data_IF_317639613625
#
_entry.id   IF_317639613625
#
_cell.length_a   1.000
_cell.length_b   1.000
_cell.length_c   1.000
_cell.angle_alpha   90.00
_cell.angle_beta   90.00
_cell.angle_gamma   90.00
#
_symmetry.space_group_name_H-M   'P 1'
#
loop_
_entity.id
_entity.type
_entity.pdbx_description
1 polymer ?
#
# COMPACT_ATOMS: atom_id res chain seq x y z
N UNK A 1 18.12 9.05 -20.75
CA UNK A 1 18.51 7.97 -20.81
C UNK A 1 17.76 7.19 -20.06
N UNK A 2 17.28 6.93 -19.21
CA UNK A 2 16.61 6.15 -18.22
C UNK A 2 17.35 4.77 -18.54
N UNK A 3 17.50 4.09 -18.10
CA UNK A 3 18.16 2.63 -17.93
C UNK A 3 17.26 1.85 -17.29
N UNK A 4 16.02 2.20 -18.04
CA UNK A 4 15.17 0.58 -16.59
C UNK A 4 15.87 -0.33 -17.06
N UNK A 5 16.73 -0.73 -16.00
CA UNK A 5 16.97 -2.23 -15.70
C UNK A 5 16.33 -3.11 -15.37
N UNK A 6 16.12 -4.12 -15.99
CA UNK A 6 15.10 -4.98 -16.06
C UNK A 6 15.67 -6.00 -14.65
N UNK A 7 14.78 -6.16 -14.04
CA UNK A 7 14.69 -6.69 -12.85
C UNK A 7 15.42 -7.86 -13.09
N UNK A 8 16.30 -8.26 -11.61
CA UNK A 8 16.92 -9.99 -11.41
C UNK A 8 16.31 -10.96 -11.47
N UNK A 9 16.10 -12.38 -11.87
CA UNK A 9 15.67 -12.96 -12.54
C UNK A 9 14.11 -13.44 -11.06
N UNK A 10 14.95 -12.81 -10.02
CA UNK A 10 13.78 -13.65 -9.19
C UNK A 10 13.26 -12.12 -8.32
N UNK A 11 13.32 -11.03 -9.04
CA UNK A 11 12.51 -9.75 -8.39
C UNK A 11 11.16 -9.34 -8.29
N UNK A 12 10.13 -9.03 -7.88
CA UNK A 12 9.32 -8.66 -7.89
C UNK A 12 8.96 -7.45 -8.03
N UNK A 13 8.41 -6.42 -9.26
CA UNK A 13 7.98 -5.23 -8.83
C UNK A 13 6.89 -4.62 -8.25
N UNK A 14 5.95 -5.79 -8.20
CA UNK A 14 4.49 -5.29 -7.55
C UNK A 14 4.57 -5.13 -6.14
N UNK A 15 5.88 -6.18 -5.54
CA UNK A 15 5.66 -6.95 -3.96
C UNK A 15 6.07 -5.40 -2.77
N UNK A 16 6.72 -4.93 -3.58
CA UNK A 16 7.51 -3.54 -2.74
C UNK A 16 6.77 -2.98 -2.13
N UNK A 17 5.53 -2.73 -1.82
CA UNK A 17 4.26 -1.91 -1.13
C UNK A 17 4.13 -2.76 -0.05
N UNK A 18 4.12 -4.05 -0.01
CA UNK A 18 3.74 -5.16 0.64
C UNK A 18 4.74 -5.69 1.47
N UNK A 19 5.86 -5.25 0.82
CA UNK A 19 7.14 -6.30 1.87
C UNK A 19 7.66 -4.82 2.91
N UNK A 20 8.02 -3.82 1.93
CA UNK A 20 8.11 -2.77 3.08
C UNK A 20 7.40 -1.70 2.82
N UNK A 21 6.69 -1.40 3.27
CA UNK A 21 5.48 -0.82 3.44
C UNK A 21 5.74 0.43 3.56
N UNK A 22 5.50 1.86 2.78
CA UNK A 22 5.96 3.04 2.92
C UNK A 22 5.09 4.31 3.29
N UNK A 23 5.20 5.25 3.98
CA UNK A 23 4.18 6.03 4.68
C UNK A 23 4.50 7.29 3.57
N UNK A 24 2.52 7.46 3.35
CA UNK A 24 2.50 8.82 2.72
C UNK A 24 1.28 9.60 3.27
N UNK A 25 1.72 11.08 3.19
CA UNK A 25 0.78 12.19 4.15
C UNK A 25 -0.33 12.58 3.27
N UNK A 26 -1.49 12.51 3.39
CA UNK A 26 -2.72 13.19 2.80
C UNK A 26 -2.93 14.61 3.28
N UNK A 27 -3.48 16.07 2.63
CA UNK A 27 -4.32 16.67 3.48
C UNK A 27 -6.11 16.31 4.01
N UNK A 28 -6.42 16.46 4.69
CA UNK A 28 -7.80 15.76 5.66
C UNK A 28 -8.73 16.77 4.70
N UNK A 29 -9.48 16.16 4.76
CA UNK A 29 -10.82 17.21 3.39
C UNK A 29 -11.47 17.95 4.94
N UNK A 30 -11.13 17.23 6.22
CA UNK A 30 -12.48 17.01 7.70
C UNK A 30 -11.48 18.82 8.23
N UNK A 31 -10.33 18.44 8.29
CA UNK A 31 -9.67 19.41 9.36
C UNK A 31 -8.65 20.48 8.44
N UNK A 32 -8.14 19.91 7.43
CA UNK A 32 -6.79 20.33 6.65
C UNK A 32 -5.59 19.52 7.47
N UNK A 33 -5.89 18.88 8.74
CA UNK A 33 -4.54 18.17 8.88
C UNK A 33 -3.99 16.94 8.47
N UNK A 34 -3.11 16.57 8.82
CA UNK A 34 -2.80 15.43 8.27
C UNK A 34 -3.42 13.50 8.02
N UNK A 35 -3.54 13.15 7.11
CA UNK A 35 -3.77 11.72 6.87
C UNK A 35 -2.86 10.88 7.04
N UNK A 36 -2.30 10.08 7.54
CA UNK A 36 -1.31 8.87 7.86
C UNK A 36 -1.72 7.95 6.95
N UNK A 37 -1.57 7.23 5.47
CA UNK A 37 -1.58 6.27 4.65
C UNK A 37 -0.46 5.71 4.33
N UNK A 38 -0.64 4.18 4.56
CA UNK A 38 0.21 3.22 4.23
C UNK A 38 0.10 2.88 2.71
N UNK A 39 1.32 2.13 1.97
CA UNK A 39 1.12 2.22 1.23
C UNK A 39 0.44 0.60 0.60
N UNK A 40 0.65 -0.13 1.64
CA UNK A 40 -0.08 -1.19 1.72
C UNK A 40 -1.47 -1.20 1.81
N UNK A 41 -2.40 0.06 2.48
CA UNK A 41 -3.73 0.38 3.24
C UNK A 41 -4.51 1.26 1.77
N UNK A 42 -5.60 1.56 1.89
CA UNK A 42 -6.46 2.20 0.37
C UNK A 42 -7.00 3.74 1.72
N UNK A 43 -6.98 3.34 2.68
CA UNK A 43 -7.13 4.63 3.66
C UNK A 43 -6.41 4.82 4.88
N UNK A 44 -6.22 5.61 5.38
CA UNK A 44 -5.68 5.86 6.75
C UNK A 44 -6.48 7.04 7.62
N UNK A 45 -5.83 7.52 9.09
CA UNK A 45 -6.37 8.07 10.07
C UNK A 45 -5.75 9.72 9.73
N UNK A 46 -6.37 10.42 9.85
CA UNK A 46 -5.90 11.51 10.60
C UNK A 46 -5.83 11.60 11.54
N UNK A 47 -4.05 12.41 11.64
CA UNK A 47 -3.57 12.39 13.11
C UNK A 47 -3.97 13.44 14.23
N UNK A 48 -4.76 14.43 13.05
CA UNK A 48 -5.28 15.40 13.68
C UNK A 48 -6.82 15.74 14.28
N UNK A 49 -8.04 14.91 13.89
CA UNK A 49 -9.37 14.68 14.15
C UNK A 49 -9.56 13.25 14.20
N UNK A 50 -9.20 12.06 13.77
CA UNK A 50 -9.56 10.75 13.59
C UNK A 50 -10.36 10.54 12.38
N UNK A 51 -10.68 11.63 11.40
CA UNK A 51 -11.27 10.89 10.40
C UNK A 51 -10.52 10.59 9.12
N UNK A 52 -10.88 9.31 8.56
CA UNK A 52 -10.96 8.49 7.75
C UNK A 52 -10.60 9.35 6.79
N UNK A 53 -9.52 8.87 5.75
CA UNK A 53 -9.36 9.90 4.49
C UNK A 53 -8.51 8.78 3.36
N UNK A 54 -9.10 8.58 2.44
CA UNK A 54 -8.42 7.60 1.47
C UNK A 54 -7.32 8.69 0.16
N UNK A 55 -6.31 7.82 -0.37
CA UNK A 55 -5.43 8.32 -1.24
C UNK A 55 -6.04 9.36 -2.73
N UNK A 56 -5.15 10.32 -2.84
CA UNK A 56 -6.25 10.81 -3.69
C UNK A 56 -5.94 10.40 -5.29
N UNK A 57 -5.32 9.98 -5.76
CA UNK A 57 -4.92 8.56 -6.49
C UNK A 57 -4.85 7.43 -6.34
N UNK A 58 -5.94 6.91 -6.64
CA UNK A 58 -6.28 5.06 -6.50
C UNK A 58 -5.29 4.50 -7.67
N UNK A 59 -3.91 4.23 -7.40
CA UNK A 59 -3.17 3.54 -8.33
C UNK A 59 -4.01 1.80 -8.18
N UNK A 60 -3.66 0.77 -8.84
CA UNK A 60 -4.23 -0.42 -8.67
C UNK A 60 -3.03 -1.06 -8.30
N UNK A 61 -3.22 -2.12 -7.43
CA UNK A 61 -2.11 -2.75 -6.90
C UNK A 61 -2.08 -3.89 -7.87
N UNK A 62 -0.76 -4.35 -7.72
CA UNK A 62 -0.39 -5.89 -8.65
C UNK A 62 -1.19 -6.71 -8.05
N UNK A 63 -1.90 -7.23 -7.12
CA UNK A 63 -2.82 -7.76 -6.87
C UNK A 63 -4.43 -8.13 -7.51
N UNK A 64 -4.16 -6.79 -8.36
CA UNK A 64 -5.83 -6.67 -9.20
C UNK A 64 -4.80 -7.11 -10.51
N UNK A 65 -3.87 -7.65 -10.73
CA UNK A 65 -3.79 -8.07 -12.54
C UNK A 65 -2.94 -8.96 -12.68
N UNK A 66 -1.61 -9.16 -11.44
CA UNK A 66 -0.93 -10.01 -11.84
C UNK A 66 -1.50 -11.60 -11.51
N UNK A 67 -1.11 -12.72 -12.50
CA UNK A 67 -1.68 -14.02 -12.08
C UNK A 67 -1.30 -14.70 -10.85
N UNK A 68 -0.41 -14.25 -10.09
CA UNK A 68 0.24 -14.74 -8.91
C UNK A 68 -0.80 -14.26 -7.67
N UNK A 69 -1.74 -13.29 -7.97
CA UNK A 69 -2.35 -12.45 -6.77
C UNK A 69 -2.98 -13.59 -5.80
N UNK A 70 -3.75 -14.13 -6.40
CA UNK A 70 -4.72 -14.37 -5.13
C UNK A 70 -3.56 -15.92 -4.37
N UNK A 71 -2.26 -16.51 -4.81
CA UNK A 71 -1.42 -16.49 -4.18
C UNK A 71 -0.98 -15.87 -2.94
N UNK A 72 -0.51 -14.58 -3.74
CA UNK A 72 0.28 -13.54 -2.61
C UNK A 72 -1.01 -13.36 -1.55
N UNK A 73 -2.40 -12.85 -2.43
CA UNK A 73 -3.36 -12.51 -1.12
C UNK A 73 -3.33 -13.89 0.01
N UNK A 74 -3.57 -14.98 -0.47
CA UNK A 74 -3.43 -16.12 0.61
C UNK A 74 -2.26 -16.17 1.73
N UNK A 75 -0.74 -15.68 1.38
CA UNK A 75 0.08 -15.45 2.20
C UNK A 75 -0.09 -13.97 2.93
N UNK A 76 -0.39 -13.04 2.62
CA UNK A 76 -0.69 -11.66 3.28
C UNK A 76 -1.92 -11.78 4.37
N UNK A 77 -3.14 -12.63 3.88
CA UNK A 77 -4.23 -12.39 5.05
C UNK A 77 -3.87 -13.80 6.39
N UNK A 78 -2.93 -14.42 5.84
CA UNK A 78 -2.13 -15.11 6.85
C UNK A 78 -1.33 -14.98 7.69
N UNK A 79 -0.38 -14.27 7.20
CA UNK A 79 0.47 -12.85 8.24
C UNK A 79 -0.29 -12.21 8.52
N UNK A 80 -1.44 -11.70 8.09
CA UNK A 80 -1.99 -10.14 9.00
C UNK A 80 -3.16 -10.90 10.18
N UNK A 81 -3.74 -11.98 10.25
CA UNK A 81 -4.12 -12.56 10.95
C UNK A 81 -3.33 -12.77 12.29
N UNK A 82 -1.65 -13.19 12.18
CA UNK A 82 -1.31 -13.03 13.02
C UNK A 82 -0.44 -12.09 14.09
N UNK A 83 -0.80 -11.15 13.49
CA UNK A 83 -0.76 -9.58 14.42
C UNK A 83 -1.59 -9.13 15.23
N UNK A 84 -1.13 -9.51 16.48
CA UNK A 84 -1.70 -9.01 16.95
C UNK A 84 -2.51 -7.35 17.48
N UNK A 85 -3.67 -7.23 17.18
CA UNK A 85 -4.20 -6.05 16.74
C UNK A 85 -4.61 -4.97 18.06
#
# INVERSE_FOLDING_TARGET
MTFIQAPKENYCPGIEDFVRPSVAYEVCVSCGGRVEIWSDEETGECLDCGAEGGKKEKTPSCLEYCEYADKCNGIIMMKRAQIPK
#
